data_IF_001700442903
#
_entry.id   IF_001700442903
#
_cell.length_a   1.000
_cell.length_b   1.000
_cell.length_c   1.000
_cell.angle_alpha   90.00
_cell.angle_beta   90.00
_cell.angle_gamma   90.00
#
_symmetry.space_group_name_H-M   'P 1'
#
loop_
_entity.id
_entity.type
_entity.pdbx_description
1 polymer ?
#
# COMPACT_ATOMS: atom_id res chain seq x y z
N UNK A 1 4.06 30.18 29.75
CA UNK A 1 3.50 30.00 28.21
C UNK A 1 3.93 29.25 27.07
N UNK A 2 3.67 27.92 27.01
CA UNK A 2 3.73 26.87 25.79
C UNK A 2 4.30 27.87 24.42
N UNK A 3 6.03 27.66 24.25
CA UNK A 3 6.00 27.77 22.92
C UNK A 3 6.02 26.25 21.96
N UNK A 4 5.08 25.98 21.44
CA UNK A 4 5.50 24.65 20.15
C UNK A 4 6.59 25.37 18.95
N UNK A 5 7.56 24.29 18.34
CA UNK A 5 8.20 24.39 17.37
C UNK A 5 7.08 24.24 16.15
N UNK A 6 7.82 25.21 15.18
CA UNK A 6 7.96 25.54 14.22
C UNK A 6 8.17 24.42 12.72
N UNK A 7 8.14 23.18 13.52
CA UNK A 7 9.10 22.09 12.64
C UNK A 7 8.53 21.47 11.12
N UNK A 8 7.52 22.33 10.71
CA UNK A 8 6.90 21.91 9.65
C UNK A 8 7.31 22.86 8.35
N UNK A 9 7.85 24.29 8.90
CA UNK A 9 8.00 25.28 7.54
C UNK A 9 9.72 25.51 7.14
N UNK A 10 10.69 24.19 7.87
CA UNK A 10 11.40 23.78 7.17
C UNK A 10 11.83 23.16 6.31
N UNK A 11 10.91 22.83 6.07
CA UNK A 11 10.97 21.33 5.01
C UNK A 11 11.20 22.11 3.07
N UNK A 12 11.05 23.12 2.81
CA UNK A 12 10.57 23.44 1.80
C UNK A 12 11.72 23.96 0.47
N UNK A 13 12.86 24.03 0.78
CA UNK A 13 13.93 24.33 -0.18
C UNK A 13 14.79 23.51 -1.12
N UNK A 14 14.00 22.42 -1.24
CA UNK A 14 14.12 21.58 -2.95
C UNK A 14 13.11 21.27 -3.85
N UNK A 15 13.11 21.35 -5.30
CA UNK A 15 12.16 21.92 -6.14
C UNK A 15 11.17 20.00 -5.83
N UNK A 16 10.39 19.84 -5.76
CA UNK A 16 9.85 18.55 -5.88
C UNK A 16 10.27 17.89 -6.88
N UNK A 17 10.37 16.44 -7.10
CA UNK A 17 10.23 15.87 -8.05
C UNK A 17 8.32 15.88 -8.71
N UNK A 18 8.56 16.64 -10.06
CA UNK A 18 6.81 16.14 -9.86
C UNK A 18 6.30 14.79 -10.40
N UNK A 19 5.21 15.08 -10.23
CA UNK A 19 4.10 13.39 -10.59
C UNK A 19 4.45 12.96 -11.66
N UNK A 20 4.64 13.54 -12.71
CA UNK A 20 5.56 13.17 -14.06
C UNK A 20 6.60 12.25 -13.47
N UNK A 21 8.07 12.64 -12.84
CA UNK A 21 8.67 12.13 -13.41
C UNK A 21 8.76 11.05 -11.90
N UNK A 22 7.88 10.48 -11.15
CA UNK A 22 7.35 9.83 -10.29
C UNK A 22 6.92 8.97 -10.75
N UNK A 23 5.73 8.77 -12.09
CA UNK A 23 5.23 8.08 -12.94
C UNK A 23 6.43 7.62 -13.86
N UNK A 24 7.10 7.98 -14.98
CA UNK A 24 8.25 7.89 -15.63
C UNK A 24 9.16 6.82 -14.94
N UNK A 25 9.10 7.01 -13.49
CA UNK A 25 10.23 5.99 -12.50
C UNK A 25 9.19 4.72 -12.67
N UNK A 26 8.03 4.80 -12.58
CA UNK A 26 6.88 3.61 -12.50
C UNK A 26 6.63 3.13 -13.36
N UNK A 27 6.73 3.40 -14.75
CA UNK A 27 6.26 2.72 -15.78
C UNK A 27 7.31 1.17 -16.12
N UNK A 28 8.44 1.97 -15.66
CA UNK A 28 9.19 0.62 -15.81
C UNK A 28 8.89 -0.73 -15.61
N UNK A 29 7.99 -0.68 -14.97
CA UNK A 29 7.25 -2.27 -13.74
C UNK A 29 6.00 -2.83 -14.69
N UNK A 30 6.13 -2.35 -15.53
CA UNK A 30 4.43 -3.10 -16.51
C UNK A 30 5.17 -3.65 -17.93
N UNK A 31 6.19 -3.74 -18.09
CA UNK A 31 7.53 -3.89 -19.32
C UNK A 31 7.41 -5.55 -19.45
N UNK A 32 7.02 -6.00 -18.25
CA UNK A 32 7.93 -8.13 -18.79
C UNK A 32 6.82 -8.87 -18.02
N UNK A 33 5.99 -9.40 -18.79
CA UNK A 33 5.53 -11.03 -18.76
C UNK A 33 4.60 -10.74 -20.12
N UNK A 34 4.56 -12.22 -20.62
CA UNK A 34 3.35 -12.78 -21.43
C UNK A 34 1.96 -12.69 -21.10
N UNK A 35 1.55 -12.35 -20.13
CA UNK A 35 0.12 -12.52 -19.24
C UNK A 35 -0.20 -11.09 -19.69
N UNK A 36 -1.77 -10.87 -19.98
CA UNK A 36 -2.80 -10.00 -20.04
C UNK A 36 -2.83 -9.37 -19.11
N UNK A 37 -3.01 -7.74 -19.34
CA UNK A 37 -3.28 -6.92 -18.45
C UNK A 37 -4.55 -7.55 -17.37
N UNK A 38 -5.56 -8.03 -17.95
CA UNK A 38 -6.56 -8.94 -17.20
C UNK A 38 -6.10 -10.10 -16.32
N UNK A 39 -5.27 -11.07 -16.71
CA UNK A 39 -4.76 -12.22 -16.04
C UNK A 39 -3.52 -11.66 -14.37
N UNK A 40 -3.15 -10.56 -14.93
CA UNK A 40 -2.19 -9.57 -14.16
C UNK A 40 -2.92 -9.12 -13.16
N UNK A 41 -4.15 -8.38 -13.42
CA UNK A 41 -4.69 -7.62 -12.41
C UNK A 41 -6.02 -8.90 -11.57
N UNK A 42 -6.58 -9.95 -12.44
CA UNK A 42 -6.67 -11.10 -11.64
C UNK A 42 -6.02 -11.78 -10.27
N UNK A 43 -4.89 -11.72 -10.77
CA UNK A 43 -3.81 -12.19 -9.90
C UNK A 43 -3.37 -11.50 -8.37
N UNK A 44 -3.32 -9.85 -9.00
CA UNK A 44 -3.01 -9.03 -7.82
C UNK A 44 -4.62 -9.25 -7.03
N UNK A 45 -5.63 -8.98 -7.42
CA UNK A 45 -6.94 -9.14 -6.83
C UNK A 45 -6.85 -10.39 -5.62
N UNK A 46 -7.07 -11.52 -6.50
CA UNK A 46 -6.77 -12.47 -5.56
C UNK A 46 -6.17 -12.60 -4.50
N UNK A 47 -4.69 -12.20 -4.61
CA UNK A 47 -3.65 -12.60 -3.65
C UNK A 47 -4.21 -11.14 -2.59
N UNK A 48 -4.40 -10.29 -3.51
CA UNK A 48 -4.64 -8.53 -2.59
C UNK A 48 -5.83 -9.12 -1.35
N UNK A 49 -7.03 -9.85 -2.20
CA UNK A 49 -8.10 -10.13 -1.33
C UNK A 49 -7.36 -11.59 -0.05
N UNK A 50 -6.76 -12.12 -0.26
CA UNK A 50 -6.74 -13.40 0.47
C UNK A 50 -5.53 -12.96 1.66
N UNK A 51 -4.66 -11.31 1.18
CA UNK A 51 -4.04 -10.72 2.47
C UNK A 51 -4.56 -10.28 3.27
N UNK A 52 -5.82 -9.67 2.85
CA UNK A 52 -6.85 -8.87 3.29
C UNK A 52 -7.55 -9.55 4.62
N UNK A 53 -8.07 -10.76 3.99
CA UNK A 53 -8.63 -11.82 4.70
C UNK A 53 -7.71 -12.70 6.40
N UNK A 54 -6.38 -12.85 5.67
CA UNK A 54 -5.63 -13.20 6.11
C UNK A 54 -5.60 -13.07 8.03
N UNK A 55 -5.60 -11.74 7.85
CA UNK A 55 -5.32 -11.01 8.95
C UNK A 55 -6.34 -10.26 9.84
N UNK A 56 -7.72 -10.62 9.98
CA UNK A 56 -8.47 -10.18 11.13
C UNK A 56 -8.76 -11.48 11.73
N UNK A 57 -8.02 -10.85 13.48
CA UNK A 57 -8.69 -9.55 13.65
C UNK A 57 -7.77 -8.62 14.67
N UNK A 58 -6.11 -8.72 14.40
CA UNK A 58 -5.49 -8.42 15.61
C UNK A 58 -4.28 -7.44 14.31
N UNK A 59 -4.43 -6.93 13.25
CA UNK A 59 -3.45 -5.74 12.51
C UNK A 59 -4.72 -4.63 11.15
N UNK A 60 -4.26 -3.50 11.41
CA UNK A 60 -3.27 -3.43 12.57
C UNK A 60 -3.58 -3.12 13.76
N UNK A 61 -2.89 -2.94 15.14
CA UNK A 61 -3.75 -3.14 16.09
C UNK A 61 -4.48 -2.26 16.45
N UNK A 62 -6.12 -2.68 17.24
CA UNK A 62 -7.40 -2.56 17.26
C UNK A 62 -7.34 -0.83 18.58
N UNK A 63 -6.74 0.49 17.52
CA UNK A 63 -6.88 1.63 17.83
C UNK A 63 -8.02 2.41 17.89
N UNK A 64 -8.08 3.39 18.53
CA UNK A 64 -9.83 4.20 18.67
C UNK A 64 -9.64 5.44 17.42
N UNK A 65 -10.48 4.59 15.87
CA UNK A 65 -9.99 5.23 14.85
C UNK A 65 -10.06 7.18 15.17
N UNK A 66 -8.79 7.75 14.48
CA UNK A 66 -9.28 8.99 14.24
C UNK A 66 -10.22 9.77 13.27
N UNK A 67 -10.54 10.82 13.41
CA UNK A 67 -11.62 11.34 11.86
C UNK A 67 -11.09 11.32 11.04
N UNK A 68 -11.77 10.76 9.63
CA UNK A 68 -11.20 10.68 8.46
C UNK A 68 -10.45 11.72 7.99
N UNK A 69 -9.36 11.71 7.47
CA UNK A 69 -8.41 13.00 6.78
C UNK A 69 -9.15 13.98 6.78
N UNK A 70 -9.15 14.62 6.46
CA UNK A 70 -9.71 16.25 5.65
C UNK A 70 -8.93 16.29 4.36
N UNK A 71 -9.22 17.02 3.06
CA UNK A 71 -8.51 17.44 2.12
C UNK A 71 -7.13 17.83 2.80
N UNK A 72 -6.93 19.13 2.91
CA UNK A 72 -6.02 20.14 3.68
C UNK A 72 -4.48 18.98 4.42
N UNK A 73 -5.25 17.81 5.05
CA UNK A 73 -3.95 17.01 5.44
C UNK A 73 -3.65 15.86 4.66
N UNK A 74 -4.36 15.50 3.95
CA UNK A 74 -4.02 14.66 2.32
C UNK A 74 -2.80 15.83 1.73
N UNK A 75 -3.44 16.85 1.77
CA UNK A 75 -2.08 17.57 1.04
C UNK A 75 -0.76 17.91 1.43
N UNK A 76 -1.03 17.82 2.81
CA UNK A 76 0.06 18.29 3.79
C UNK A 76 0.75 16.60 3.80
N UNK A 77 0.50 15.28 3.95
CA UNK A 77 1.14 14.30 3.73
C UNK A 77 1.60 14.45 2.24
N UNK A 78 1.14 14.55 1.40
CA UNK A 78 1.46 13.87 -0.39
C UNK A 78 2.60 15.33 -0.43
N UNK A 79 2.38 16.15 0.36
CA UNK A 79 3.71 17.56 -0.05
C UNK A 79 4.79 16.59 0.37
N UNK A 80 4.84 16.42 1.66
CA UNK A 80 5.65 15.67 2.76
C UNK A 80 6.23 14.61 2.24
N UNK A 81 5.54 13.68 1.79
CA UNK A 81 5.55 12.19 1.07
C UNK A 81 6.84 12.22 -0.11
N UNK A 82 6.50 13.51 -1.27
CA UNK A 82 7.18 14.08 -2.22
C UNK A 82 8.58 14.52 -1.71
N UNK A 83 8.76 14.90 -1.08
CA UNK A 83 10.39 16.06 -0.27
C UNK A 83 10.99 14.60 0.36
N UNK A 84 10.53 13.94 0.96
CA UNK A 84 11.21 13.04 1.76
C UNK A 84 11.42 11.85 0.79
N UNK A 85 10.53 11.02 -0.64
CA UNK A 85 11.55 10.34 -1.38
C UNK A 85 12.19 11.19 -2.44
N UNK A 86 12.10 12.50 -2.77
CA UNK A 86 13.23 12.55 -3.56
C UNK A 86 14.19 12.82 -2.98
N UNK A 87 14.65 13.15 -1.26
CA UNK A 87 15.20 13.11 -0.68
C UNK A 87 16.42 11.71 -0.57
N UNK A 88 15.58 10.69 -0.52
CA UNK A 88 15.75 9.27 -0.88
C UNK A 88 16.62 8.88 -2.26
N UNK A 89 15.71 9.81 -3.21
CA UNK A 89 16.25 9.13 -4.41
C UNK A 89 17.64 10.24 -4.97
N UNK A 90 17.92 11.17 -4.49
CA UNK A 90 18.79 12.20 -4.61
C UNK A 90 20.25 11.58 -3.62
N UNK A 91 20.05 11.10 -3.08
CA UNK A 91 20.99 10.38 -1.89
C UNK A 91 21.26 8.97 -2.53
N UNK A 92 20.08 8.01 -2.93
CA UNK A 92 20.26 6.79 -2.89
C UNK A 92 21.00 5.95 -2.30
N UNK A 93 20.28 5.88 -0.71
CA UNK A 93 20.25 5.80 0.05
C UNK A 93 19.15 5.84 1.08
N UNK A 94 19.43 4.47 2.33
CA UNK A 94 18.26 4.22 3.04
C UNK A 94 18.31 4.80 4.09
N UNK A 95 17.96 6.43 3.91
CA UNK A 95 18.59 7.50 5.13
C UNK A 95 17.37 6.93 6.09
N UNK A 96 17.79 7.13 7.24
CA UNK A 96 16.63 7.02 8.31
C UNK A 96 15.74 7.85 8.86
N UNK A 97 16.01 9.14 8.52
CA UNK A 97 15.06 10.13 9.14
C UNK A 97 14.22 10.58 7.74
N UNK A 98 14.53 10.13 6.51
CA UNK A 98 13.76 10.44 5.58
C UNK A 98 12.51 9.03 5.48
N UNK A 99 13.41 7.95 5.86
CA UNK A 99 12.33 6.90 6.09
C UNK A 99 11.80 6.75 7.37
N UNK A 100 11.75 7.07 8.12
CA UNK A 100 10.98 7.58 9.55
C UNK A 100 10.13 8.52 9.23
N UNK A 101 10.20 9.71 8.24
CA UNK A 101 9.26 10.75 7.74
C UNK A 101 8.04 9.62 7.00
N UNK A 102 8.55 9.27 6.30
CA UNK A 102 7.46 8.29 5.28
C UNK A 102 6.76 7.19 6.01
N UNK A 103 7.46 7.09 7.42
CA UNK A 103 6.38 6.05 8.08
C UNK A 103 5.50 6.49 8.73
N UNK A 104 6.14 7.54 8.98
CA UNK A 104 5.00 8.77 10.15
C UNK A 104 3.32 9.13 8.85
N UNK A 105 4.03 9.38 7.69
CA UNK A 105 3.06 9.89 7.05
C UNK A 105 2.11 8.47 6.75
N UNK A 106 2.67 7.66 6.48
CA UNK A 106 2.24 6.25 6.76
C UNK A 106 0.97 6.07 7.84
N UNK A 107 1.53 5.87 9.43
CA UNK A 107 0.65 5.56 10.17
C UNK A 107 -0.52 7.19 10.17
N UNK A 108 -0.10 8.35 9.83
CA UNK A 108 -1.41 9.19 9.82
C UNK A 108 -2.09 8.94 8.99
N UNK A 109 -1.76 8.12 7.56
CA UNK A 109 -3.08 7.50 6.74
C UNK A 109 -3.81 6.44 7.36
N UNK A 110 -3.09 4.92 7.90
CA UNK A 110 -3.96 4.15 8.44
C UNK A 110 -4.92 4.47 9.41
N UNK A 111 -4.18 5.48 10.10
CA UNK A 111 -5.23 5.89 11.07
C UNK A 111 -6.11 6.64 10.84
N UNK A 112 -6.43 6.81 9.49
CA UNK A 112 -7.17 8.30 9.47
C UNK A 112 -7.86 8.04 7.89
N UNK A 113 -8.17 6.73 7.51
CA UNK A 113 -9.01 6.12 6.56
C UNK A 113 -10.08 6.40 7.22
N UNK A 114 -11.38 6.73 6.17
CA UNK A 114 -12.94 6.77 5.95
C UNK A 114 -13.07 5.46 6.04
N UNK A 115 -13.90 5.22 7.26
CA UNK A 115 -14.28 3.42 7.51
C UNK A 115 -15.83 3.08 7.06
N UNK A 116 -16.34 4.26 6.55
CA UNK A 116 -17.10 4.09 5.90
C UNK A 116 -17.19 3.41 4.28
N UNK A 117 -16.06 3.53 3.71
CA UNK A 117 -15.39 3.27 2.45
C UNK A 117 -15.39 1.59 2.13
N UNK A 118 -16.07 0.95 1.62
CA UNK A 118 -15.52 -0.47 1.27
C UNK A 118 -14.23 -1.09 1.20
N UNK A 119 -13.14 -0.13 0.74
CA UNK A 119 -12.24 0.07 0.45
C UNK A 119 -11.24 0.14 1.89
N UNK A 120 -11.88 0.43 3.10
CA UNK A 120 -11.24 1.05 4.03
C UNK A 120 -10.41 -0.04 4.88
N UNK A 121 -10.69 -1.48 5.22
CA UNK A 121 -10.13 -2.15 5.74
C UNK A 121 -8.48 -2.68 4.50
N UNK A 122 -8.48 -2.46 3.45
CA UNK A 122 -7.48 -2.70 2.66
C UNK A 122 -6.69 -0.98 2.50
N UNK A 123 -7.23 -0.34 2.65
CA UNK A 123 -6.64 0.85 2.48
C UNK A 123 -5.64 1.23 4.12
N UNK A 124 -6.31 0.76 4.81
CA UNK A 124 -5.74 0.90 6.54
C UNK A 124 -4.19 -0.26 6.32
N UNK A 125 -4.57 -1.39 5.70
CA UNK A 125 -3.93 -2.73 5.66
C UNK A 125 -2.48 -1.97 4.84
N UNK A 126 -2.75 -0.83 3.61
CA UNK A 126 -1.78 -1.20 2.90
C UNK A 126 -1.12 -0.48 3.51
N UNK A 127 -1.67 0.96 3.91
CA UNK A 127 -0.30 2.12 4.63
C UNK A 127 0.27 1.52 6.07
N UNK A 128 -0.50 0.83 6.78
CA UNK A 128 0.15 -0.10 8.23
C UNK A 128 1.02 -0.84 7.56
N UNK A 129 1.12 -2.11 6.49
CA UNK A 129 2.37 -2.24 6.20
C UNK A 129 3.19 -1.42 5.61
N UNK A 130 2.63 -0.70 4.46
CA UNK A 130 3.95 0.45 4.02
C UNK A 130 4.81 1.12 5.29
N UNK A 131 4.13 1.66 6.48
CA UNK A 131 4.93 2.38 7.80
C UNK A 131 5.40 1.08 8.15
N UNK A 132 5.51 -0.55 8.29
CA UNK A 132 6.39 -1.55 8.73
C UNK A 132 7.60 -1.35 7.70
N UNK A 133 7.46 -1.89 6.53
CA UNK A 133 8.31 -1.56 5.03
C UNK A 133 9.10 -0.45 5.37
N UNK A 134 8.78 0.84 5.48
CA UNK A 134 9.75 1.61 5.70
C UNK A 134 10.60 2.00 6.91
N UNK A 135 9.87 1.34 7.94
CA UNK A 135 10.59 1.25 9.13
C UNK A 135 11.32 -0.07 8.99
N UNK A 136 11.33 -1.05 8.72
CA UNK A 136 12.51 -1.68 8.32
C UNK A 136 13.42 -1.47 7.20
N UNK A 137 13.13 -1.12 6.23
CA UNK A 137 14.09 -0.36 5.64
C UNK A 137 15.29 0.77 5.77
N UNK A 138 14.74 1.14 7.02
CA UNK A 138 15.65 2.29 7.71
C UNK A 138 16.84 1.65 8.08
N UNK A 139 17.15 0.19 8.45
CA UNK A 139 17.92 -0.86 9.05
C UNK A 139 18.46 -1.63 7.95
N UNK A 140 18.37 -1.33 6.59
CA UNK A 140 18.94 -2.46 5.67
C UNK A 140 19.22 -1.02 5.11
N UNK A 141 20.45 -1.76 4.36
CA UNK A 141 21.08 -1.14 3.32
C UNK A 141 20.67 -1.59 1.71
N UNK A 142 20.39 -2.65 1.74
CA UNK A 142 19.46 -2.91 0.37
C UNK A 142 17.97 -2.95 0.58
N UNK A 143 16.86 -3.34 -0.06
CA UNK A 143 17.53 -2.77 -1.68
C UNK A 143 17.63 -0.99 -1.46
N UNK A 144 18.39 -0.30 -2.43
CA UNK A 144 18.56 0.91 -3.06
C UNK A 144 17.19 1.98 -2.95
N UNK A 145 17.15 2.87 -2.48
CA UNK A 145 15.74 3.81 -3.10
C UNK A 145 15.30 3.66 -4.38
N UNK A 146 16.34 3.43 -5.71
CA UNK A 146 16.38 2.91 -7.14
C UNK A 146 15.72 2.05 -7.00
N UNK A 147 15.73 0.51 -6.35
CA UNK A 147 15.24 -0.72 -6.96
C UNK A 147 13.79 -0.50 -6.18
N UNK A 148 13.54 0.84 -5.17
CA UNK A 148 11.70 1.02 -5.07
C UNK A 148 11.16 2.06 -5.18
N UNK A 149 11.36 2.61 -6.33
CA UNK A 149 10.58 4.15 -7.14
C UNK A 149 9.66 3.63 -7.04
N UNK A 150 9.03 2.52 -7.85
CA UNK A 150 7.92 1.94 -8.53
C UNK A 150 6.94 1.99 -7.15
N UNK A 151 7.30 1.49 -5.94
CA UNK A 151 6.40 1.19 -4.75
C UNK A 151 6.17 2.44 -4.41
N UNK A 152 7.49 3.22 -4.58
CA UNK A 152 7.10 4.94 -3.38
C UNK A 152 6.08 5.80 -4.83
N UNK A 153 6.18 5.28 -5.89
CA UNK A 153 5.24 6.23 -6.73
C UNK A 153 3.75 5.41 -6.76
N UNK A 154 4.24 4.28 -6.72
CA UNK A 154 2.37 3.66 -6.74
C UNK A 154 1.93 4.34 -5.28
N UNK A 155 2.07 4.32 -4.17
CA UNK A 155 1.94 4.92 -2.80
C UNK A 155 1.66 6.74 -2.95
N UNK A 156 2.91 7.15 -3.56
CA UNK A 156 2.05 8.46 -4.02
C UNK A 156 0.61 8.57 -4.73
N UNK A 157 0.81 7.83 -5.82
CA UNK A 157 -0.99 8.22 -6.76
C UNK A 157 -1.95 7.54 -6.23
N UNK A 158 -1.37 6.24 -5.09
CA UNK A 158 -2.59 6.33 -4.16
C UNK A 158 -3.01 7.45 -3.15
N UNK A 159 -1.98 8.25 -2.44
CA UNK A 159 -2.43 8.74 -2.03
C UNK A 159 -2.68 10.28 -2.55
N UNK A 160 -2.16 10.72 -3.75
CA UNK A 160 -3.06 11.76 -4.66
C UNK A 160 -4.63 11.32 -4.74
N UNK A 161 -4.95 10.21 -5.12
CA UNK A 161 -6.53 9.86 -5.56
C UNK A 161 -7.19 9.83 -4.44
N UNK A 162 -6.57 10.06 -2.83
CA UNK A 162 -7.30 9.74 -2.26
C UNK A 162 -7.48 11.35 -1.19
N UNK A 163 -6.58 12.10 -1.93
CA UNK A 163 -6.89 13.66 -1.78
C UNK A 163 -7.92 13.90 -2.29
N UNK A 164 -7.91 13.46 -3.75
CA UNK A 164 -8.93 13.98 -5.15
C UNK A 164 -9.97 13.86 -4.55
N UNK A 165 -10.11 12.22 -3.76
CA UNK A 165 -11.62 11.39 -3.31
C UNK A 165 -12.42 12.39 -2.44
N UNK A 166 -11.46 12.55 -1.48
CA UNK A 166 -11.88 13.51 -0.43
C UNK A 166 -12.10 15.08 -0.83
N UNK A 167 -11.74 15.59 -1.29
CA UNK A 167 -11.78 17.05 -2.00
C UNK A 167 -13.11 16.98 -3.10
N UNK A 168 -13.03 15.95 -4.22
CA UNK A 168 -13.94 16.29 -5.04
C UNK A 168 -15.64 15.54 -4.55
N UNK A 169 -15.42 14.32 -2.77
CA UNK A 169 -16.54 14.22 -1.95
C UNK A 169 -17.53 15.43 -1.76
N UNK A 170 -17.17 16.61 -2.20
CA UNK A 170 -17.86 18.25 -2.13
C UNK A 170 -18.36 18.50 -2.94
N UNK A 171 -18.34 18.29 -4.18
CA UNK A 171 -18.86 18.64 -5.41
C UNK A 171 -19.08 17.49 -6.73
N UNK A 172 -20.61 17.19 -6.36
CA UNK A 172 -21.62 16.96 -7.22
C UNK A 172 -21.70 15.56 -8.21
N UNK A 173 -22.94 14.95 -9.15
CA UNK A 173 -23.44 14.17 -9.57
C UNK A 173 -22.10 13.13 -10.86
N UNK A 174 -21.14 12.34 -11.02
CA UNK A 174 -21.19 11.74 -11.83
C UNK A 174 -20.90 10.52 -11.88
N UNK A 175 -22.21 9.42 -11.48
CA UNK A 175 -21.97 8.44 -11.03
C UNK A 175 -21.50 7.29 -12.03
N UNK A 176 -21.05 7.29 -13.03
CA UNK A 176 -20.02 6.63 -14.12
C UNK A 176 -18.48 6.67 -14.03
N UNK A 177 -18.28 8.08 -14.01
CA UNK A 177 -17.03 8.85 -12.97
C UNK A 177 -16.56 7.85 -12.28
N UNK A 178 -17.00 7.97 -11.29
CA UNK A 178 -17.17 7.78 -10.19
C UNK A 178 -16.83 6.32 -9.94
N UNK A 179 -17.22 5.20 -10.91
CA UNK A 179 -17.47 4.00 -11.06
C UNK A 179 -15.79 3.39 -11.71
N UNK A 180 -15.39 4.02 -12.39
CA UNK A 180 -13.90 3.83 -13.22
C UNK A 180 -13.18 4.18 -12.51
N UNK A 181 -13.19 5.38 -11.87
CA UNK A 181 -12.00 5.60 -10.94
C UNK A 181 -12.35 4.59 -9.53
N UNK A 182 -13.46 4.37 -9.19
CA UNK A 182 -13.18 3.28 -8.40
C UNK A 182 -12.37 2.07 -8.38
N UNK A 183 -13.05 1.60 -9.64
CA UNK A 183 -12.23 0.40 -10.09
C UNK A 183 -10.57 0.19 -9.95
N UNK A 184 -10.20 1.31 -10.82
CA UNK A 184 -8.59 1.33 -10.84
C UNK A 184 -7.86 1.79 -9.27
N UNK A 185 -9.15 2.69 -8.34
CA UNK A 185 -8.49 2.82 -7.28
C UNK A 185 -8.22 1.28 -6.50
N UNK A 186 -9.14 0.17 -6.77
CA UNK A 186 -9.13 -1.02 -5.94
C UNK A 186 -8.32 -2.35 -6.76
N UNK A 187 -7.85 -1.57 -7.86
CA UNK A 187 -7.04 -2.56 -8.43
C UNK A 187 -5.26 -1.59 -8.18
N UNK A 188 -5.61 -0.67 -8.15
CA UNK A 188 -4.20 0.07 -7.37
C UNK A 188 -3.84 0.11 -5.76
N UNK A 189 -4.59 -0.95 -4.98
CA UNK A 189 -4.48 -0.96 -3.78
C UNK A 189 -4.04 -2.51 -3.45
N UNK A 190 -4.86 -3.21 -4.69
CA UNK A 190 -4.59 -4.91 -4.75
C UNK A 190 -3.36 -5.07 -4.69
N UNK A 191 -2.68 -4.24 -6.12
CA UNK A 191 -1.26 -4.65 -6.94
C UNK A 191 -0.57 -3.71 -5.50
N UNK A 192 -0.15 -2.85 -4.98
CA UNK A 192 0.25 -2.22 -4.20
C UNK A 192 0.21 -3.42 -2.69
N UNK A 193 -0.67 -3.68 -2.22
CA UNK A 193 -0.73 -4.66 -1.14
C UNK A 193 0.18 -5.56 -1.38
N UNK A 194 0.03 -6.18 -2.15
CA UNK A 194 1.10 -7.69 -2.78
C UNK A 194 2.88 -7.21 -2.65
N UNK A 195 3.00 -5.64 -3.49
CA UNK A 195 4.11 -5.39 -3.96
C UNK A 195 4.49 -4.95 -2.63
N UNK A 196 4.01 -4.17 -1.67
CA UNK A 196 4.47 -4.04 -0.32
C UNK A 196 4.99 -5.50 0.80
N UNK A 197 3.90 -6.10 0.55
CA UNK A 197 3.91 -7.27 1.05
C UNK A 197 5.29 -8.22 0.79
N UNK A 198 5.51 -8.36 -0.44
CA UNK A 198 6.91 -8.78 -1.21
C UNK A 198 8.52 -8.11 -0.99
N UNK A 199 8.20 -6.63 -0.75
CA UNK A 199 9.17 -6.13 -0.69
C UNK A 199 10.08 -5.90 0.99
N UNK A 200 8.83 -6.18 1.97
CA UNK A 200 9.18 -6.18 2.91
C UNK A 200 9.85 -7.77 3.39
N UNK A 201 8.83 -9.06 2.61
CA UNK A 201 9.45 -10.66 2.97
C UNK A 201 10.97 -10.36 2.06
N UNK A 202 11.44 -9.78 1.07
CA UNK A 202 12.82 -9.99 1.25
C UNK A 202 13.93 -9.23 1.83
N UNK A 203 13.69 -7.91 2.84
CA UNK A 203 14.69 -7.43 3.26
C UNK A 203 15.69 -8.29 4.37
N UNK A 204 16.53 -8.21 4.64
CA UNK A 204 17.59 -9.17 5.14
C UNK A 204 17.40 -8.80 6.61
N UNK A 205 17.35 -7.95 7.58
CA UNK A 205 16.69 -7.55 8.62
C UNK A 205 15.10 -7.33 8.92
N UNK A 206 14.17 -8.01 9.63
CA UNK A 206 12.96 -7.46 9.93
C UNK A 206 13.42 -7.58 12.07
N UNK A 207 12.44 -6.41 12.35
CA UNK A 207 12.05 -6.54 13.34
C UNK A 207 10.78 -7.51 13.48
N UNK A 208 11.06 -7.66 15.22
CA UNK A 208 10.21 -9.23 15.32
C UNK A 208 8.49 -8.93 15.30
N UNK A 209 8.21 -8.12 15.09
CA UNK A 209 6.90 -7.77 14.52
C UNK A 209 6.45 -8.42 13.33
N UNK A 210 7.12 -7.47 12.22
CA UNK A 210 7.19 -7.50 10.94
C UNK A 210 7.42 -9.25 10.70
N UNK A 211 8.57 -9.51 11.25
CA UNK A 211 9.01 -10.91 11.02
C UNK A 211 7.60 -11.65 11.33
N UNK A 212 6.93 -11.38 12.46
CA UNK A 212 5.66 -12.56 13.26
C UNK A 212 4.90 -12.15 12.13
N UNK A 213 4.24 -10.67 11.45
CA UNK A 213 3.51 -10.72 10.70
C UNK A 213 3.93 -11.65 9.55
N UNK A 214 4.87 -11.36 8.49
CA UNK A 214 5.27 -11.96 7.71
C UNK A 214 5.08 -13.64 7.27
N UNK A 215 5.44 -14.27 8.30
CA UNK A 215 5.25 -16.10 8.70
C UNK A 215 4.14 -16.07 8.73
N UNK A 216 3.42 -15.04 9.53
CA UNK A 216 1.36 -15.73 9.95
C UNK A 216 1.21 -15.42 8.34
N UNK A 217 1.15 -14.02 7.46
CA UNK A 217 1.25 -14.30 6.55
C UNK A 217 1.12 -14.95 5.16
N UNK A 218 2.53 -15.90 5.23
CA UNK A 218 3.26 -16.55 4.28
C UNK A 218 2.46 -18.11 4.83
N UNK A 219 1.82 -18.06 6.18
CA UNK A 219 1.69 -19.63 6.61
C UNK A 219 -0.25 -19.86 6.06
N UNK A 220 -0.82 -18.92 6.57
CA UNK A 220 -2.02 -18.52 5.84
C UNK A 220 -2.68 -18.15 4.52
N UNK A 221 -1.50 -18.31 3.58
CA UNK A 221 -1.43 -18.04 1.96
C UNK A 221 -1.18 -19.56 1.89
N UNK A 222 0.04 -20.18 2.12
CA UNK A 222 -0.28 -21.94 2.14
C UNK A 222 -1.77 -22.46 2.35
N UNK A 223 -2.09 -22.28 3.53
CA UNK A 223 -3.24 -23.54 4.14
C UNK A 223 -4.36 -22.34 3.08
N UNK A 224 -4.57 -21.55 2.65
CA UNK A 224 -6.05 -21.10 2.11
C UNK A 224 -5.56 -21.80 0.24
N UNK A 225 -3.71 -21.72 0.14
CA UNK A 225 -3.89 -22.37 -0.77
C UNK A 225 -4.39 -23.60 -1.22
N UNK A 226 -3.99 -24.97 0.09
CA UNK A 226 -3.84 -26.23 0.31
C UNK A 226 -5.93 -26.21 0.25
N UNK A 227 -6.50 -25.55 0.57
CA UNK A 227 -7.95 -25.41 1.03
C UNK A 227 -8.53 -25.30 -1.02
N UNK A 228 -8.00 -24.26 -0.97
CA UNK A 228 -8.48 -24.31 -3.12
C UNK A 228 -8.61 -25.59 -3.34
N UNK A 229 -6.83 -26.17 -3.66
CA UNK A 229 -6.91 -27.50 -3.92
C UNK A 229 -7.68 -28.97 -3.77
N UNK A 230 -7.83 -28.52 -2.06
CA UNK A 230 -9.05 -29.85 -1.50
C UNK A 230 -10.26 -29.46 -1.90
N UNK A 231 -11.03 -28.40 -2.47
CA UNK A 231 -12.44 -28.15 -2.48
C UNK A 231 -12.39 -28.08 -4.05
N UNK A 232 -11.26 -28.64 -5.18
CA UNK A 232 -11.01 -28.68 -6.28
C UNK A 232 -11.49 -30.38 -6.53
N UNK A 233 -10.51 -30.99 -5.86
CA UNK A 233 -11.01 -32.64 -5.77
C UNK A 233 -11.74 -33.12 -5.38
N UNK A 234 -12.72 -32.40 -4.71
CA UNK A 234 -14.15 -32.97 -4.06
C UNK A 234 -15.09 -32.21 -5.35
N UNK A 235 -14.91 -31.73 -5.81
CA UNK A 235 -16.07 -31.39 -7.08
C UNK A 235 -15.63 -33.11 -8.63
N UNK A 236 -14.32 -33.21 -8.47
CA UNK A 236 -14.21 -34.26 -9.68
C UNK A 236 -14.87 -35.40 -9.29
N UNK A 237 -14.97 -35.72 -7.84
CA UNK A 237 -15.13 -36.84 -7.28
C UNK A 237 -16.79 -37.54 -7.57
N UNK A 238 -17.26 -36.27 -7.66
CA UNK A 238 -19.10 -36.39 -7.71
C UNK A 238 -19.69 -36.92 -9.37
N UNK A 239 -19.01 -36.98 -10.21
CA UNK A 239 -19.17 -37.56 -11.25
C UNK A 239 -18.74 -38.94 -12.09
N UNK A 240 -18.30 -39.25 -11.15
CA UNK A 240 -18.03 -40.65 -11.61
C UNK A 240 -18.60 -41.86 -11.23
N UNK A 241 -19.62 -41.43 -9.80
CA UNK A 241 -20.30 -42.97 -9.44
C UNK A 241 -21.72 -42.49 -9.85
N UNK A 242 -22.44 -42.42 -11.21
CA UNK A 242 -23.83 -42.75 -11.63
C UNK A 242 -23.52 -43.29 -13.07
N UNK A 243 -23.25 -44.42 -13.00
CA UNK A 243 -23.62 -45.36 -13.95
C UNK A 243 -23.34 -46.38 -14.20
N UNK A 244 -23.90 -47.38 -13.05
CA UNK A 244 -23.36 -48.93 -12.93
C UNK A 244 -25.23 -49.34 -12.37
#
# INVERSE_FOLDING_TARGET
MKNQPNDIAALGSLLPLSKEQLSQLSDGWQSSTDATAEQITQFYRSIGSLLTKANEPDYPPKYSPTKPLKPKQYQQLLTGWRQRVQQLLNTNSNDPASLTALAKACHYLWQGVDLSQESASKQQRLWYLAELWLQNLAHNQEPLPQDYVPLLSGLDQLLETSYQQTATQQEIDAKTVRELDQRSFAHLLDKLLVTVYINMSTLATLDDASRALIEKLSAQMTMMHNDKNASFVDADTVHATADK
#
